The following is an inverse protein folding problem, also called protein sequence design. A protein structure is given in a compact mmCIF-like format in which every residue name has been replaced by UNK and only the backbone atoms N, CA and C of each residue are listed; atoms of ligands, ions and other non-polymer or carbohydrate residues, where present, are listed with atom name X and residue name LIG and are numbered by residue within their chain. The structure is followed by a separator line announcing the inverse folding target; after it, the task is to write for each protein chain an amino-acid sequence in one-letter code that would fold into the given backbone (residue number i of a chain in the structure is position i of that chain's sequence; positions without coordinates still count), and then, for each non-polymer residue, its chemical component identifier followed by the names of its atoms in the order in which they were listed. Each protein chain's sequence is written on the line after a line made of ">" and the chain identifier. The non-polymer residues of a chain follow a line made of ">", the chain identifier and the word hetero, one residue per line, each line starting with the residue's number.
data_IF_652933201029
#
_entry.id   IF_652933201029
#
_cell.length_a   1.000
_cell.length_b   1.000
_cell.length_c   1.000
_cell.angle_alpha   90.00
_cell.angle_beta   90.00
_cell.angle_gamma   90.00
#
_symmetry.space_group_name_H-M   'P 1'
#
loop_
_entity.id
_entity.type
_entity.pdbx_description
1 polymer ?
#
# COMPACT_ATOMS: atom_id res chain seq x y z
N UNK A 1 8.82 17.15 -30.80
CA UNK A 1 8.40 15.21 -30.64
C UNK A 1 7.16 15.57 -29.53
N UNK A 2 6.24 15.19 -29.90
CA UNK A 2 5.01 15.36 -28.82
C UNK A 2 4.86 14.01 -27.98
N UNK A 3 5.19 14.18 -26.66
CA UNK A 3 4.67 12.95 -25.54
C UNK A 3 3.87 11.88 -25.78
N UNK A 4 4.32 10.90 -25.91
CA UNK A 4 3.13 9.61 -26.14
C UNK A 4 2.40 9.78 -25.44
N UNK A 5 0.53 9.36 -25.78
CA UNK A 5 -0.37 9.45 -25.15
C UNK A 5 -0.40 8.06 -24.11
N UNK A 6 -0.74 8.72 -22.73
CA UNK A 6 -0.11 8.20 -21.26
C UNK A 6 -1.65 7.00 -21.93
N UNK A 7 -1.23 5.43 -21.71
CA UNK A 7 -2.55 4.30 -21.75
C UNK A 7 -3.62 4.75 -20.57
N UNK A 8 -4.44 4.67 -20.67
CA UNK A 8 -5.63 4.71 -19.54
C UNK A 8 -5.66 3.48 -18.93
N UNK A 9 -5.12 3.84 -17.62
CA UNK A 9 -5.36 2.78 -16.84
C UNK A 9 -6.42 2.35 -16.66
N UNK A 10 -6.51 1.16 -16.71
CA UNK A 10 -8.51 0.27 -15.94
C UNK A 10 -8.29 1.44 -14.50
N UNK A 11 -9.90 1.47 -14.09
CA UNK A 11 -10.11 2.23 -12.48
C UNK A 11 -9.98 1.17 -11.86
N UNK A 12 -9.10 1.08 -10.77
CA UNK A 12 -9.37 0.03 -9.46
C UNK A 12 -11.10 -0.06 -8.92
N UNK A 13 -11.76 -0.87 -9.47
CA UNK A 13 -12.97 -1.28 -8.65
C UNK A 13 -12.81 -0.51 -7.22
N UNK A 14 -13.87 -0.59 -6.65
CA UNK A 14 -14.24 0.24 -4.84
C UNK A 14 -13.22 1.21 -4.81
N UNK A 15 -12.43 1.69 -5.36
CA UNK A 15 -11.18 3.10 -5.05
C UNK A 15 -11.55 3.94 -6.20
N UNK A 16 -12.66 5.00 -5.31
CA UNK A 16 -13.05 6.39 -6.17
C UNK A 16 -11.89 7.41 -6.16
N UNK A 17 -10.65 7.71 -5.78
CA UNK A 17 -9.14 8.50 -5.80
C UNK A 17 -8.50 7.27 -5.02
N UNK A 18 -7.23 8.40 -5.40
CA UNK A 18 -5.71 7.75 -5.86
C UNK A 18 -4.56 8.69 -5.35
N UNK A 19 -3.96 8.91 -4.13
CA UNK A 19 -3.27 9.90 -4.07
C UNK A 19 -2.07 9.23 -4.37
N UNK A 20 -0.74 9.52 -5.40
CA UNK A 20 0.43 9.20 -5.24
C UNK A 20 1.34 9.83 -4.22
N UNK A 21 1.79 9.67 -3.27
CA UNK A 21 2.87 10.56 -2.80
C UNK A 21 4.35 10.05 -3.21
N UNK A 22 5.54 10.82 -3.37
CA UNK A 22 6.44 10.42 -3.53
C UNK A 22 7.71 11.44 -3.24
N UNK A 23 8.11 11.22 -2.77
CA UNK A 23 9.34 12.09 -2.47
C UNK A 23 11.10 11.86 -3.21
N UNK A 24 12.08 12.82 -3.44
CA UNK A 24 13.11 12.22 -4.43
C UNK A 24 14.49 12.74 -3.64
N UNK A 25 13.56 12.36 -1.96
CA UNK A 25 14.90 12.84 -0.94
C UNK A 25 14.34 11.74 -0.10
N UNK A 26 15.24 11.42 0.79
CA UNK A 26 15.16 10.70 2.55
C UNK A 26 14.75 11.84 3.29
N UNK A 27 14.41 11.30 4.36
CA UNK A 27 14.17 12.29 5.52
C UNK A 27 13.23 13.58 5.53
N UNK A 28 12.52 13.87 4.25
CA UNK A 28 11.53 14.76 3.88
C UNK A 28 10.36 14.88 4.48
N UNK A 29 9.71 13.77 5.07
CA UNK A 29 8.71 13.70 5.71
C UNK A 29 7.62 12.96 4.88
N UNK A 30 8.17 12.31 3.97
CA UNK A 30 7.16 11.67 2.81
C UNK A 30 6.02 10.75 3.88
N UNK A 31 6.53 9.57 4.62
CA UNK A 31 5.56 8.93 5.04
C UNK A 31 4.73 9.56 6.49
N UNK A 32 5.32 10.56 6.98
CA UNK A 32 4.50 11.18 7.86
C UNK A 32 3.38 11.77 7.10
N UNK A 33 3.58 12.41 6.28
CA UNK A 33 1.95 12.96 5.35
C UNK A 33 1.34 12.01 4.83
N UNK A 34 1.83 10.80 4.31
CA UNK A 34 1.22 9.52 4.11
C UNK A 34 0.56 9.05 4.93
N UNK A 35 0.84 8.83 6.45
CA UNK A 35 0.69 8.17 7.34
C UNK A 35 -0.70 8.91 8.06
N UNK A 36 -0.70 10.32 7.86
CA UNK A 36 -1.39 11.68 8.32
C UNK A 36 -2.56 11.19 7.27
N UNK A 37 -2.65 11.37 6.28
CA UNK A 37 -3.71 11.28 4.62
C UNK A 37 -4.53 10.12 5.15
N UNK A 38 -3.54 8.63 5.48
CA UNK A 38 -4.33 7.48 5.46
C UNK A 38 -5.57 7.39 6.93
N UNK A 39 -5.85 8.72 7.48
CA UNK A 39 -6.82 8.42 8.38
C UNK A 39 -7.99 8.99 7.76
N UNK A 40 -8.09 9.36 6.75
CA UNK A 40 -9.23 10.13 5.70
C UNK A 40 -9.14 8.60 4.74
N UNK A 41 -8.50 8.13 4.33
CA UNK A 41 -8.44 7.14 3.49
C UNK A 41 -8.04 5.70 3.88
N UNK A 42 -6.90 4.70 2.82
CA UNK A 42 -6.34 3.88 3.58
C UNK A 42 -5.16 4.12 2.80
N UNK A 43 -3.57 3.44 3.43
CA UNK A 43 -2.36 3.64 3.15
C UNK A 43 -2.22 2.29 2.16
N UNK A 44 -1.52 3.02 1.08
CA UNK A 44 -1.04 1.41 0.27
C UNK A 44 0.81 2.07 0.64
N UNK A 45 1.62 1.45 0.95
CA UNK A 45 3.34 1.41 1.23
C UNK A 45 4.14 0.52 0.60
N UNK A 46 4.66 1.38 -0.40
CA UNK A 46 5.56 0.84 -1.63
C UNK A 46 6.79 0.88 -1.57
N UNK A 47 7.39 1.45 0.07
CA UNK A 47 8.85 1.45 0.04
C UNK A 47 9.55 0.43 0.72
N UNK A 48 10.10 0.15 -0.11
CA UNK A 48 11.40 -1.21 0.54
C UNK A 48 12.46 -0.78 1.41
N UNK A 49 12.97 -0.12 1.32
CA UNK A 49 13.85 0.47 2.21
C UNK A 49 13.67 1.07 3.69
N UNK A 50 12.23 1.29 3.85
CA UNK A 50 11.53 2.32 5.07
C UNK A 50 10.80 1.39 5.65
N UNK A 51 11.27 0.80 6.60
CA UNK A 51 9.99 0.39 8.03
C UNK A 51 9.51 1.36 8.36
N UNK A 52 9.72 2.72 7.85
CA UNK A 52 8.75 3.30 8.87
C UNK A 52 7.58 3.42 8.24
N UNK A 53 6.61 2.82 8.09
CA UNK A 53 5.25 3.09 7.90
C UNK A 53 4.43 1.80 8.75
N UNK A 54 5.14 0.85 8.92
CA UNK A 54 4.75 -0.22 9.97
C UNK A 54 5.23 0.60 11.50
N UNK A 55 6.34 1.40 11.66
CA UNK A 55 6.55 2.00 13.19
C UNK A 55 5.56 3.16 13.21
N UNK A 56 5.34 3.48 11.92
CA UNK A 56 4.73 4.72 12.41
C UNK A 56 2.92 3.99 12.78
N UNK A 57 2.41 3.31 12.14
CA UNK A 57 1.15 2.87 12.47
C UNK A 57 1.02 2.11 13.75
N UNK A 58 2.08 1.52 14.02
CA UNK A 58 2.98 1.05 15.87
C UNK A 58 2.03 -0.42 15.28
N UNK A 59 2.16 -0.99 14.28
CA UNK A 59 2.34 -2.96 13.76
C UNK A 59 3.30 -3.66 13.74
N UNK A 60 3.65 -4.15 13.92
CA UNK A 60 5.09 -5.65 13.62
C UNK A 60 3.81 -6.90 13.13
N UNK A 61 2.46 -6.62 13.05
CA UNK A 61 1.80 -7.50 12.36
C UNK A 61 1.96 -8.36 10.98
N UNK A 62 2.40 -9.54 10.38
CA UNK A 62 2.51 -9.45 9.01
C UNK A 62 1.29 -10.01 8.20
N UNK A 63 1.19 -9.22 7.48
CA UNK A 63 -0.14 -9.36 6.94
C UNK A 63 -0.49 -10.94 6.48
N UNK A 64 -1.88 -11.44 6.49
CA UNK A 64 -2.16 -13.02 6.20
C UNK A 64 -2.91 -12.83 4.82
N UNK A 65 -2.56 -14.13 4.63
CA UNK A 65 -3.28 -14.26 3.13
C UNK A 65 -4.28 -15.10 2.97
N UNK A 66 -5.02 -15.04 2.48
CA UNK A 66 -6.85 -15.38 1.77
C UNK A 66 -6.06 -16.88 1.38
N UNK A 67 -7.35 -16.80 1.17
CA UNK A 67 -7.31 -18.62 0.44
C UNK A 67 -7.35 -18.20 -0.96
N UNK A 68 -7.61 -17.02 -1.68
CA UNK A 68 -7.02 -16.78 -2.61
C UNK A 68 -5.62 -16.37 -3.18
N UNK A 69 -4.86 -16.59 -2.08
CA UNK A 69 -3.50 -16.20 -2.36
C UNK A 69 -3.79 -14.68 -2.23
N UNK A 70 -4.46 -13.77 -1.88
CA UNK A 70 -4.45 -12.13 -1.73
C UNK A 70 -4.23 -11.62 -0.14
N UNK A 71 -3.20 -10.50 -0.30
CA UNK A 71 -2.69 -10.10 1.30
C UNK A 71 -3.94 -8.97 1.81
N UNK A 72 -4.17 -9.71 3.12
CA UNK A 72 -5.29 -8.90 3.66
C UNK A 72 -5.02 -7.89 4.53
N UNK A 73 -5.06 -6.48 4.30
CA UNK A 73 -4.48 -5.41 4.94
C UNK A 73 -4.72 -5.38 6.42
N UNK A 74 -4.28 -4.62 7.30
CA UNK A 74 -3.82 -4.71 8.47
C UNK A 74 -4.58 -3.72 8.88
N UNK A 75 -5.06 -3.48 9.88
CA UNK A 75 -6.04 -2.61 10.66
C UNK A 75 -5.51 -1.96 11.65
N UNK A 76 -5.49 -0.74 12.14
CA UNK A 76 -4.59 -0.19 13.05
C UNK A 76 -5.33 1.60 12.91
N UNK A 77 -5.91 1.26 14.35
CA UNK A 77 -6.65 2.82 14.65
C UNK A 77 -7.81 3.06 13.86
N UNK A 78 -8.10 1.99 13.30
CA UNK A 78 -9.06 2.26 12.20
C UNK A 78 -8.80 2.73 10.36
N UNK A 79 -7.57 2.88 10.67
CA UNK A 79 -7.18 2.79 9.28
C UNK A 79 -6.59 1.20 8.66
N UNK A 80 -7.53 1.24 7.38
CA UNK A 80 -6.47 -0.26 6.88
C UNK A 80 -5.27 0.33 6.22
N UNK A 81 -4.11 -0.33 6.12
CA UNK A 81 -2.89 -0.47 5.31
C UNK A 81 -2.51 -1.19 4.94
N UNK A 82 -1.54 -1.54 3.78
CA UNK A 82 -0.59 -2.46 3.85
C UNK A 82 1.07 -1.80 3.44
N UNK A 83 2.01 -2.52 3.94
CA UNK A 83 3.34 -2.25 3.41
C UNK A 83 4.21 -3.05 3.72
N UNK A 84 5.20 -3.22 2.31
CA UNK A 84 6.29 -3.94 2.04
C UNK A 84 6.77 -4.35 2.91
N UNK A 85 6.99 -3.26 4.32
CA UNK A 85 8.21 -2.77 5.16
C UNK A 85 7.46 -4.37 6.25
N UNK A 86 6.48 -4.81 5.95
CA UNK A 86 5.71 -5.49 7.05
C UNK A 86 6.26 -7.35 6.00
N UNK A 87 6.42 -7.24 4.43
CA UNK A 87 6.28 -8.93 4.32
C UNK A 87 7.76 -8.71 4.44
N UNK A 88 8.52 -7.47 4.15
CA UNK A 88 10.25 -8.08 4.10
C UNK A 88 10.97 -9.03 5.40
N UNK A 89 10.11 -8.66 6.81
CA UNK A 89 10.66 -9.10 7.64
C UNK A 89 11.76 -7.87 8.43
N UNK A 90 12.27 -7.71 9.47
CA UNK A 90 13.05 -6.98 10.11
C UNK A 90 14.57 -7.50 9.68
N UNK A 91 15.61 -6.80 8.84
CA UNK A 91 16.73 -6.73 8.91
C UNK A 91 17.29 -7.89 7.85
N UNK A 92 16.20 -8.75 7.31
CA UNK A 92 16.83 -9.29 6.28
C UNK A 92 16.62 -8.82 4.21
N UNK A 93 17.28 -8.16 3.98
CA UNK A 93 17.54 -7.47 2.63
C UNK A 93 16.62 -8.20 1.53
N UNK A 94 15.59 -8.36 1.70
CA UNK A 94 14.96 -9.24 0.49
C UNK A 94 15.63 -8.26 -0.77
N UNK A 95 15.69 -9.06 -1.70
CA UNK A 95 16.29 -8.97 -3.06
C UNK A 95 15.09 -8.95 -4.19
N UNK A 96 14.44 -8.17 -3.99
CA UNK A 96 12.87 -7.63 -4.86
C UNK A 96 13.49 -7.55 -6.74
N UNK A 97 13.08 -8.82 -7.62
CA UNK A 97 13.04 -9.02 -8.59
C UNK A 97 12.27 -7.80 -8.82
N UNK A 98 12.59 -7.17 -10.15
CA UNK A 98 11.28 -6.54 -10.95
C UNK A 98 10.06 -7.49 -11.06
N UNK A 99 10.18 -8.19 -11.80
CA UNK A 99 8.62 -9.10 -11.61
C UNK A 99 7.75 -9.75 -10.37
N UNK A 100 8.80 -9.59 -9.19
CA UNK A 100 8.21 -9.61 -7.86
C UNK A 100 7.47 -8.94 -7.29
N UNK A 101 8.33 -7.38 -7.48
CA UNK A 101 7.76 -6.06 -7.08
C UNK A 101 6.48 -5.87 -7.90
N UNK A 102 6.01 -5.77 -9.41
CA UNK A 102 5.43 -5.62 -10.25
C UNK A 102 4.01 -6.60 -9.55
N UNK A 103 4.34 -8.07 -9.15
CA UNK A 103 3.44 -8.37 -8.66
C UNK A 103 2.69 -8.10 -7.31
N UNK A 104 3.76 -7.87 -6.55
CA UNK A 104 3.48 -6.91 -5.30
C UNK A 104 2.01 -5.83 -5.51
N UNK A 105 2.92 -5.00 -6.40
CA UNK A 105 1.83 -4.22 -6.53
C UNK A 105 0.64 -4.19 -6.70
N UNK A 106 0.69 -5.40 -7.94
CA UNK A 106 -0.71 -5.65 -8.67
C UNK A 106 -1.56 -6.35 -7.62
N UNK A 107 -0.86 -7.34 -6.42
CA UNK A 107 -1.51 -7.98 -5.73
C UNK A 107 -2.21 -7.21 -4.63
N UNK A 108 -1.67 -5.71 -3.91
CA UNK A 108 -2.47 -4.72 -3.29
C UNK A 108 -3.30 -3.95 -4.42
N UNK A 109 -3.43 -3.59 -5.47
CA UNK A 109 -4.46 -3.53 -6.17
C UNK A 109 -6.08 -3.69 -6.28
N UNK A 110 -5.44 -5.06 -6.67
CA UNK A 110 -6.83 -6.23 -6.64
C UNK A 110 -7.44 -6.29 -5.07
N UNK A 111 -7.12 -6.52 -3.79
CA UNK A 111 -7.07 -6.17 -2.99
C UNK A 111 -8.44 -5.60 -2.66
N UNK A 112 -8.34 -3.93 -2.98
CA UNK A 112 -9.59 -3.33 -3.00
C UNK A 112 -10.91 -3.88 -3.51
N UNK A 113 -10.63 -4.77 -4.87
CA UNK A 113 -12.03 -4.95 -5.05
C UNK A 113 -12.57 -6.56 -4.73
N UNK A 114 -12.15 -6.73 -3.33
CA UNK A 114 -12.54 -8.10 -2.83
C UNK A 114 -12.65 -7.66 -1.42
N UNK A 115 -12.72 -6.16 -0.91
CA UNK A 115 -13.36 -5.83 0.41
C UNK A 115 -14.65 -5.33 0.21
N UNK A 116 -15.96 -6.38 0.43
CA UNK A 116 -17.42 -6.46 0.33
C UNK A 116 -17.77 -5.40 1.69
N UNK A 117 -17.02 -5.10 2.79
CA UNK A 117 -17.16 -4.23 4.03
C UNK A 117 -16.86 -2.92 3.83
N UNK A 118 -16.03 -2.03 2.75
CA UNK A 118 -15.80 -0.68 2.47
C UNK A 118 -16.73 0.27 2.48
N UNK A 119 -18.27 -0.18 1.85
CA UNK A 119 -19.42 0.40 2.45
C UNK A 119 -19.96 0.58 3.83
N UNK A 120 -19.47 -0.52 4.75
CA UNK A 120 -20.64 -0.88 5.84
C UNK A 120 -19.66 -0.15 7.43
N UNK A 121 -18.62 0.36 7.17
CA UNK A 121 -18.10 1.48 7.93
C UNK A 121 -18.45 2.92 7.70
N UNK A 122 -19.22 3.12 6.86
CA UNK A 122 -19.76 4.57 6.54
C UNK A 122 -21.21 4.56 7.18
N UNK A 123 -20.99 4.50 8.20
CA UNK A 123 -22.59 4.26 9.26
C UNK A 123 -22.36 3.88 10.87
#
# INVERSE_FOLDING_TARGET
>A
MSAPPIPERPPIPGVKHIVAIASGKGGVGKTTTASNLAVAMGLMDADIYGPNVPIMMGSKAQPQMTPEQKIEPLDCYGVKFVSLGLIAGDGVPIIWRGPMLAKMVTQFVVWSLTCPQAPAMCN
#
